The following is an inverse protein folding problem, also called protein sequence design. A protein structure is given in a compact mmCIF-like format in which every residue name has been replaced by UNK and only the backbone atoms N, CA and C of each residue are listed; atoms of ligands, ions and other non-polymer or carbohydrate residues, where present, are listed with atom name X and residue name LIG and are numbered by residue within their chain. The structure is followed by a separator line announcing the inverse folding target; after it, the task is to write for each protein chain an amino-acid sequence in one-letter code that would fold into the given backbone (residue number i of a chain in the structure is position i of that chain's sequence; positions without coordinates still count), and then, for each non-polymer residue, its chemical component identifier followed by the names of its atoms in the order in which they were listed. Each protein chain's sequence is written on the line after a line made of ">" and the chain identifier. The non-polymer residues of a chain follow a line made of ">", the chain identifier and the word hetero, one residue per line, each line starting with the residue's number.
data_IF_586949002855
#
_entry.id   IF_586949002855
#
_cell.length_a   1.000
_cell.length_b   1.000
_cell.length_c   1.000
_cell.angle_alpha   90.00
_cell.angle_beta   90.00
_cell.angle_gamma   90.00
#
_symmetry.space_group_name_H-M   'P 1'
#
loop_
_entity.id
_entity.type
_entity.pdbx_description
1 polymer ?
#
# COMPACT_ATOMS: atom_id res chain seq x y z
N UNK A 1 -16.68 8.50 2.12
CA UNK A 1 -15.91 7.72 0.97
C UNK A 1 -15.69 8.04 -0.06
N UNK A 2 -17.49 8.89 -0.43
CA UNK A 2 -18.04 8.74 -2.11
C UNK A 2 -16.91 9.46 -3.05
N UNK A 3 -16.07 10.53 -2.75
CA UNK A 3 -15.02 10.92 -2.96
C UNK A 3 -13.35 10.37 -3.12
N UNK A 4 -13.33 9.70 -2.19
CA UNK A 4 -11.74 8.98 -2.06
C UNK A 4 -11.02 8.59 -2.91
N UNK A 5 -11.76 7.15 -3.85
CA UNK A 5 -11.14 6.51 -5.11
C UNK A 5 -10.43 7.95 -6.07
N UNK A 6 -11.61 8.59 -6.44
CA UNK A 6 -10.85 10.12 -7.87
C UNK A 6 -10.16 10.77 -6.98
N UNK A 7 -9.82 11.35 -5.50
CA UNK A 7 -9.21 12.30 -4.99
C UNK A 7 -8.18 11.56 -4.90
N UNK A 8 -7.96 9.98 -4.28
CA UNK A 8 -6.33 9.80 -3.51
C UNK A 8 -6.08 9.02 -4.97
N UNK A 9 -6.51 8.67 -6.25
CA UNK A 9 -5.85 8.83 -7.93
C UNK A 9 -5.38 9.77 -7.94
N UNK A 10 -6.08 10.65 -8.38
CA UNK A 10 -5.22 12.27 -8.72
C UNK A 10 -4.25 12.49 -7.65
N UNK A 11 -4.21 12.54 -6.47
CA UNK A 11 -3.37 13.22 -5.34
C UNK A 11 -2.24 11.53 -5.81
N UNK A 12 -1.82 10.75 -6.04
CA UNK A 12 -1.08 9.82 -6.30
C UNK A 12 -0.28 10.37 -7.56
N UNK A 13 -0.94 10.63 -7.98
CA UNK A 13 -0.43 11.00 -9.48
C UNK A 13 -0.28 12.81 -9.70
N UNK A 14 -0.65 13.46 -8.73
CA UNK A 14 -0.27 14.61 -8.33
C UNK A 14 1.10 14.41 -7.49
N UNK A 15 1.28 13.77 -6.62
CA UNK A 15 3.01 14.01 -6.20
C UNK A 15 3.61 13.20 -6.93
N UNK A 16 3.58 12.26 -7.45
CA UNK A 16 4.44 11.03 -8.64
C UNK A 16 4.76 12.53 -9.64
N UNK A 17 4.31 13.49 -9.97
CA UNK A 17 4.67 14.78 -10.50
C UNK A 17 5.62 15.57 -9.84
N UNK A 18 5.12 15.75 -8.69
CA UNK A 18 6.10 16.90 -7.66
C UNK A 18 7.14 16.29 -7.39
N UNK A 19 7.34 15.04 -7.06
CA UNK A 19 8.79 14.26 -6.48
C UNK A 19 9.46 14.34 -7.68
N UNK A 20 8.80 14.11 -9.09
CA UNK A 20 10.41 13.96 -10.09
C UNK A 20 10.93 12.66 -9.70
N UNK A 21 12.23 12.50 -10.50
CA UNK A 21 12.42 11.12 -10.85
C UNK A 21 13.55 11.11 -9.77
N UNK A 22 14.31 11.58 -8.82
CA UNK A 22 15.05 11.44 -7.52
C UNK A 22 14.77 11.56 -6.72
N UNK A 23 15.47 11.34 -5.61
CA UNK A 23 14.75 12.47 -4.01
C UNK A 23 14.83 13.20 -3.72
N UNK A 24 13.70 13.43 -3.17
CA UNK A 24 13.29 14.69 -2.45
C UNK A 24 13.79 15.32 -0.75
N UNK A 25 14.06 16.49 -0.40
CA UNK A 25 14.43 16.82 0.78
C UNK A 25 14.18 16.05 1.88
N UNK A 26 12.47 16.03 1.45
CA UNK A 26 11.69 15.24 2.63
C UNK A 26 11.98 13.98 2.84
N UNK A 27 12.47 13.21 1.25
CA UNK A 27 12.79 11.90 1.47
C UNK A 27 13.99 11.82 2.41
N UNK A 28 14.69 12.70 1.63
CA UNK A 28 16.14 12.81 2.53
C UNK A 28 16.19 12.99 4.16
N UNK A 29 15.50 14.27 4.90
CA UNK A 29 15.11 13.89 5.69
C UNK A 29 14.45 13.05 6.98
N UNK A 30 13.26 12.43 6.13
CA UNK A 30 12.84 11.01 6.90
C UNK A 30 13.80 9.75 6.79
N UNK A 31 14.91 9.90 5.80
CA UNK A 31 15.54 8.50 5.65
C UNK A 31 16.52 8.93 7.34
N UNK A 32 17.01 9.94 6.98
CA UNK A 32 18.05 10.37 7.74
C UNK A 32 17.53 10.11 9.30
N UNK A 33 16.69 10.70 9.32
CA UNK A 33 15.94 10.54 10.66
C UNK A 33 15.29 8.83 11.42
N UNK A 34 14.90 8.12 9.97
CA UNK A 34 14.38 6.77 10.24
C UNK A 34 16.33 5.86 10.73
N UNK A 35 17.12 6.19 9.92
CA UNK A 35 18.25 6.16 10.89
C UNK A 35 19.25 6.05 11.39
N UNK A 36 18.66 7.33 12.20
CA UNK A 36 19.49 8.09 13.29
C UNK A 36 18.17 6.99 14.93
N UNK A 37 17.23 6.75 14.39
CA UNK A 37 16.22 6.43 15.68
C UNK A 37 15.76 4.76 15.83
N UNK A 38 16.02 4.55 14.38
CA UNK A 38 15.65 2.88 14.38
C UNK A 38 17.31 2.05 14.31
N UNK A 39 18.04 2.98 13.78
CA UNK A 39 19.83 2.24 13.01
C UNK A 39 19.73 1.96 12.17
N UNK A 40 20.61 1.23 11.01
CA UNK A 40 21.20 1.06 10.20
C UNK A 40 20.67 -0.63 9.49
N UNK A 41 19.68 -0.19 8.66
CA UNK A 41 18.73 -1.09 7.85
C UNK A 41 18.23 -2.17 9.05
N UNK A 42 16.93 -1.43 9.83
CA UNK A 42 15.98 -2.35 10.72
C UNK A 42 15.33 -3.49 10.13
N UNK A 43 15.97 -4.03 9.37
CA UNK A 43 15.72 -5.49 8.30
C UNK A 43 14.45 -6.03 9.21
N UNK A 44 14.15 -6.40 10.84
CA UNK A 44 13.24 -6.78 11.13
C UNK A 44 11.84 -6.15 11.14
N UNK A 45 11.74 -4.81 10.51
CA UNK A 45 10.39 -3.97 10.11
C UNK A 45 10.14 -5.09 9.03
N UNK A 46 11.29 -5.36 7.80
CA UNK A 46 10.55 -6.10 6.39
C UNK A 46 9.38 -7.05 7.05
N UNK A 47 9.73 -8.07 7.85
CA UNK A 47 8.11 -8.49 8.19
C UNK A 47 7.26 -8.20 7.89
N UNK A 48 6.89 -7.15 8.28
CA UNK A 48 5.70 -6.29 8.18
C UNK A 48 5.14 -6.14 6.18
N UNK A 49 5.98 -6.29 5.66
CA UNK A 49 6.05 -6.17 4.07
C UNK A 49 6.00 -7.40 3.28
N UNK A 50 6.56 -9.01 4.55
CA UNK A 50 6.87 -10.16 3.88
C UNK A 50 5.74 -10.94 3.32
N UNK A 51 5.83 -11.35 1.87
CA UNK A 51 4.81 -11.93 1.30
C UNK A 51 4.04 -13.16 1.86
N UNK A 52 4.95 -13.77 2.95
CA UNK A 52 3.77 -14.58 3.97
C UNK A 52 3.04 -13.72 4.85
N UNK A 53 3.10 -12.59 5.43
CA UNK A 53 2.04 -12.03 5.99
C UNK A 53 1.07 -11.44 4.96
N UNK A 54 1.44 -10.75 4.01
CA UNK A 54 0.14 -10.68 2.54
C UNK A 54 -0.45 -11.92 2.19
N UNK A 55 0.29 -13.11 2.02
CA UNK A 55 -0.16 -14.30 1.74
C UNK A 55 -1.37 -14.48 2.80
N UNK A 56 -0.79 -14.41 3.95
CA UNK A 56 -2.08 -14.69 4.99
C UNK A 56 -2.82 -14.34 5.59
N UNK A 57 -3.32 -12.92 5.26
CA UNK A 57 -4.47 -12.09 5.87
C UNK A 57 -4.98 -12.27 4.71
N UNK A 58 -4.52 -12.55 3.11
CA UNK A 58 -5.22 -12.87 1.90
C UNK A 58 -6.36 -13.78 1.92
N UNK A 59 -5.30 -14.86 2.68
CA UNK A 59 -6.47 -16.80 2.31
C UNK A 59 -7.00 -16.12 3.53
N UNK A 60 -6.83 -15.59 4.99
CA UNK A 60 -7.86 -15.43 6.07
C UNK A 60 -9.27 -14.92 5.45
N UNK A 61 -9.33 -13.72 5.02
CA UNK A 61 -10.12 -12.33 4.21
C UNK A 61 -10.46 -13.77 3.15
N UNK A 62 -10.06 -14.30 2.52
CA UNK A 62 -11.02 -15.58 1.21
C UNK A 62 -11.70 -16.20 1.87
N UNK A 63 -11.18 -17.18 3.03
CA UNK A 63 -11.73 -17.95 3.88
C UNK A 63 -13.24 -17.36 4.70
N UNK A 64 -12.94 -16.49 5.32
CA UNK A 64 -14.14 -15.30 6.12
C UNK A 64 -15.09 -15.13 4.92
N UNK A 65 -14.79 -14.41 3.91
CA UNK A 65 -15.87 -14.07 2.58
C UNK A 65 -16.45 -15.53 2.20
N UNK A 66 -16.26 -16.07 2.21
CA UNK A 66 -16.31 -18.04 1.46
C UNK A 66 -17.21 -18.17 2.32
N UNK A 67 -16.91 -18.53 3.89
CA UNK A 67 -17.84 -18.67 4.48
C UNK A 67 -19.05 -18.24 5.12
N UNK A 68 -19.08 -16.97 4.57
CA UNK A 68 -20.36 -16.00 4.79
C UNK A 68 -20.65 -16.11 3.49
N UNK A 69 -20.57 -16.95 2.50
CA UNK A 69 -21.29 -16.91 1.38
C UNK A 69 -21.16 -15.49 0.39
N UNK A 70 -20.37 -14.54 1.05
CA UNK A 70 -19.93 -13.27 0.12
C UNK A 70 -18.89 -13.16 -1.22
N UNK A 71 -19.56 -13.93 -2.20
CA UNK A 71 -19.04 -14.17 -3.34
C UNK A 71 -18.33 -13.06 -4.12
N UNK A 72 -19.41 -12.01 -4.50
CA UNK A 72 -18.47 -10.83 -4.56
C UNK A 72 -17.01 -9.83 -4.00
N UNK A 73 -17.57 -10.31 -2.75
CA UNK A 73 -16.27 -10.02 -1.87
C UNK A 73 -15.18 -11.04 -1.79
N UNK A 74 -15.25 -12.26 -1.95
CA UNK A 74 -13.95 -13.12 -2.24
C UNK A 74 -13.42 -12.39 -3.47
N UNK A 75 -14.11 -12.13 -4.71
CA UNK A 75 -13.60 -11.76 -5.88
C UNK A 75 -12.80 -10.83 -5.89
N UNK A 76 -13.60 -9.60 -5.04
CA UNK A 76 -12.53 -8.45 -4.50
C UNK A 76 -11.81 -8.34 -3.71
N UNK A 77 -11.72 -9.40 -2.76
CA UNK A 77 -10.35 -9.92 -1.95
C UNK A 77 -9.21 -10.20 -2.97
N UNK A 78 -9.55 -11.03 -3.44
CA UNK A 78 -8.30 -11.18 -4.94
C UNK A 78 -7.64 -10.68 -6.06
N UNK A 79 -8.94 -9.41 -6.49
CA UNK A 79 -8.87 -9.05 -7.88
C UNK A 79 -8.43 -7.16 -7.51
N UNK A 80 -8.39 -7.37 -6.05
CA UNK A 80 -7.71 -5.63 -5.51
C UNK A 80 -6.26 -5.55 -5.54
N UNK A 81 -6.10 -6.83 -4.65
CA UNK A 81 -4.20 -6.81 -4.99
C UNK A 81 -3.56 -7.04 -6.50
N UNK A 82 -4.33 -7.57 -7.20
CA UNK A 82 -4.25 -7.51 -8.96
C UNK A 82 -4.08 -6.46 -9.37
N UNK A 83 -5.11 -5.56 -9.25
CA UNK A 83 -5.43 -3.93 -9.62
C UNK A 83 -4.53 -3.22 -9.32
N UNK A 84 -4.02 -3.04 -7.84
CA UNK A 84 -2.82 -2.06 -7.27
C UNK A 84 -1.62 -2.33 -8.11
N UNK A 85 -1.60 -3.98 -7.76
CA UNK A 85 0.14 -4.34 -8.50
C UNK A 85 0.45 -3.58 -9.69
N UNK A 86 -0.65 -3.79 -10.95
CA UNK A 86 -0.86 -3.35 -12.53
C UNK A 86 -0.29 -2.23 -12.33
N UNK A 87 -1.34 -1.38 -11.65
CA UNK A 87 -1.28 0.12 -11.65
C UNK A 87 -0.14 0.48 -11.74
N UNK A 88 0.31 0.10 -9.71
CA UNK A 88 1.48 0.53 -9.52
C UNK A 88 2.88 -0.10 -10.34
N UNK A 89 2.87 -1.14 -11.47
CA UNK A 89 3.79 -1.04 -12.44
C UNK A 89 3.52 -0.36 -13.14
N UNK A 90 2.29 0.08 -14.56
CA UNK A 90 1.82 1.01 -14.84
C UNK A 90 2.95 2.45 -14.61
N UNK A 91 2.27 2.79 -13.33
CA UNK A 91 2.84 4.57 -13.13
C UNK A 91 4.63 4.27 -12.56
N UNK A 92 4.86 3.20 -12.31
CA UNK A 92 6.41 2.94 -12.10
C UNK A 92 6.90 3.59 -13.50
N UNK A 93 6.90 2.98 -14.53
CA UNK A 93 7.13 3.54 -15.79
C UNK A 93 6.93 4.78 -16.24
N UNK A 94 5.69 5.15 -16.06
CA UNK A 94 5.13 6.69 -16.19
C UNK A 94 6.00 7.71 -15.58
N UNK A 95 6.29 7.16 -14.27
CA UNK A 95 7.28 8.71 -13.79
C UNK A 95 8.89 8.25 -13.61
N UNK A 96 8.85 7.23 -14.22
CA UNK A 96 10.65 7.17 -14.50
C UNK A 96 11.12 6.74 -12.86
N UNK A 97 11.07 7.02 -11.77
CA UNK A 97 11.59 7.54 -10.52
C UNK A 97 12.49 6.80 -10.11
N UNK A 98 14.02 6.65 -10.30
CA UNK A 98 14.88 6.06 -9.86
C UNK A 98 15.28 6.01 -8.66
N UNK A 99 15.29 5.12 -7.92
CA UNK A 99 17.04 4.85 -6.63
C UNK A 99 18.00 3.71 -7.56
N UNK A 100 19.08 3.82 -7.70
CA UNK A 100 19.82 3.38 -8.38
C UNK A 100 19.11 2.77 -9.33
N UNK A 101 19.34 1.57 -10.02
CA UNK A 101 19.12 0.68 -10.76
C UNK A 101 17.18 0.52 -11.45
N UNK A 102 16.45 0.43 -9.85
CA UNK A 102 15.26 0.13 -9.75
C UNK A 102 14.07 1.27 -9.80
N UNK A 103 13.10 1.50 -9.92
CA UNK A 103 12.48 1.89 -10.92
C UNK A 103 11.23 2.11 -9.42
N UNK A 104 10.92 3.23 -8.35
CA UNK A 104 10.89 2.80 -6.98
C UNK A 104 9.19 3.90 -7.01
N UNK A 105 8.58 4.96 -7.73
CA UNK A 105 7.67 5.22 -7.34
C UNK A 105 6.17 4.61 -8.44
N UNK A 106 4.88 4.88 -7.52
CA UNK A 106 4.96 4.35 -6.36
C UNK A 106 5.27 3.22 -5.76
N UNK A 107 5.65 2.66 -4.58
CA UNK A 107 5.66 1.24 -3.96
C UNK A 107 5.13 0.50 -4.25
N UNK A 108 5.46 -0.53 -4.56
CA UNK A 108 4.60 -2.02 -4.56
C UNK A 108 4.59 -2.70 -3.87
N UNK A 109 5.65 -3.00 -2.78
CA UNK A 109 5.13 -3.42 -1.19
C UNK A 109 4.13 -2.73 -0.20
N UNK A 110 4.41 -1.32 -0.77
CA UNK A 110 3.37 -0.31 0.16
C UNK A 110 1.89 -0.60 -0.67
N UNK A 111 1.73 -0.73 -1.78
CA UNK A 111 0.89 -0.71 -2.17
C UNK A 111 -0.13 -1.95 -2.23
N UNK A 112 0.85 -3.37 -2.16
CA UNK A 112 -0.05 -4.23 -2.17
C UNK A 112 -0.66 -4.35 -1.07
N UNK A 113 0.84 -4.48 0.08
CA UNK A 113 0.49 -4.17 1.61
C UNK A 113 -0.95 -3.69 1.95
N UNK A 114 -1.33 -2.33 1.84
CA UNK A 114 -2.13 -1.68 2.33
C UNK A 114 -3.21 -1.66 1.43
N UNK A 115 -3.47 -2.47 0.14
CA UNK A 115 -4.61 -3.24 -0.29
C UNK A 115 -4.79 -4.20 0.22
N UNK A 116 -4.10 -5.49 0.75
CA UNK A 116 -4.30 -6.93 1.21
C UNK A 116 -5.53 -6.00 2.54
N UNK A 117 -4.47 -5.34 3.13
CA UNK A 117 -4.95 -4.66 5.05
C UNK A 117 -6.03 -4.32 4.44
N UNK A 118 -6.38 -3.14 3.61
CA UNK A 118 -7.81 -2.84 3.39
C UNK A 118 -8.94 -3.45 2.93
N UNK A 119 -8.57 -4.54 1.97
CA UNK A 119 -9.54 -5.63 2.29
C UNK A 119 -9.69 -6.45 3.35
N UNK A 120 -9.19 -6.55 4.41
CA UNK A 120 -9.28 -7.11 5.63
C UNK A 120 -9.76 -6.13 6.55
N UNK A 121 -9.92 -5.00 6.78
CA UNK A 121 -10.96 -4.05 7.12
C UNK A 121 -12.25 -3.84 6.61
N UNK A 122 -12.12 -4.22 5.10
CA UNK A 122 -13.97 -4.50 4.60
C UNK A 122 -14.75 -5.70 4.99
N UNK A 123 -13.84 -6.87 5.32
CA UNK A 123 -13.81 -8.24 5.30
C UNK A 123 -14.51 -8.33 6.63
N UNK A 124 -13.62 -7.73 7.43
CA UNK A 124 -13.82 -7.65 9.10
C UNK A 124 -14.70 -6.70 9.29
N UNK A 125 -14.96 -5.56 8.73
CA UNK A 125 -15.71 -4.51 9.09
C UNK A 125 -15.66 -3.95 10.73
N UNK A 126 -14.44 -3.90 11.47
CA UNK A 126 -14.71 -3.90 12.84
C UNK A 126 -13.55 -2.90 12.69
N UNK A 127 -13.65 -1.99 14.28
CA UNK A 127 -12.96 -0.82 13.95
C UNK A 127 -11.35 -1.50 14.66
N UNK A 128 -11.42 -2.22 15.19
CA UNK A 128 -9.93 -3.01 15.34
C UNK A 128 -9.08 -3.22 14.29
N UNK A 129 -9.94 -3.27 13.25
CA UNK A 129 -9.17 -4.40 11.74
C UNK A 129 -8.47 -2.68 11.23
N UNK A 130 -9.21 -1.58 11.44
CA UNK A 130 -8.76 -0.36 10.74
C UNK A 130 -7.35 -0.03 11.47
N UNK A 131 -7.40 -0.31 12.92
CA UNK A 131 -6.15 0.26 13.69
C UNK A 131 -5.50 -0.84 13.35
N UNK A 132 -5.33 -2.03 13.18
CA UNK A 132 -4.60 -2.90 12.93
C UNK A 132 -3.97 -2.86 11.97
N UNK A 133 -4.99 -2.48 10.42
CA UNK A 133 -3.87 -2.41 9.11
C UNK A 133 -3.40 -0.72 8.98
N UNK A 134 -3.75 -0.09 9.69
CA UNK A 134 -2.89 1.25 9.90
C UNK A 134 -1.60 0.64 10.81
N UNK A 135 -1.58 0.50 11.83
CA UNK A 135 -0.40 -0.53 12.70
C UNK A 135 0.77 -0.78 11.76
N UNK A 136 -0.17 -1.45 11.10
CA UNK A 136 0.98 -3.07 10.30
C UNK A 136 1.27 -1.96 9.03
N UNK A 137 0.49 -1.49 8.28
CA UNK A 137 1.03 -0.29 7.02
C UNK A 137 2.05 0.55 7.48
N UNK A 138 1.88 1.74 8.46
CA UNK A 138 3.18 2.11 9.13
C UNK A 138 4.33 1.73 9.32
N UNK A 139 4.17 0.25 9.91
CA UNK A 139 5.70 -0.15 10.41
C UNK A 139 6.01 -0.50 8.85
N UNK A 140 5.22 -1.49 7.97
CA UNK A 140 6.00 -1.69 6.83
C UNK A 140 6.35 -0.46 6.12
N UNK A 141 5.61 0.57 5.97
CA UNK A 141 6.07 1.47 5.22
C UNK A 141 7.62 2.33 5.76
N UNK A 142 7.38 2.52 7.07
CA UNK A 142 8.53 2.48 7.57
C UNK A 142 10.15 1.58 7.80
N UNK A 143 9.40 0.04 7.50
CA UNK A 143 10.64 -0.63 7.08
C UNK A 143 11.02 -0.64 5.63
N UNK A 144 10.33 -0.27 4.95
CA UNK A 144 11.16 0.15 3.38
C UNK A 144 11.95 1.29 3.39
N UNK A 145 11.52 2.16 3.94
CA UNK A 145 12.33 3.72 4.01
C UNK A 145 13.36 3.29 4.38
N UNK A 146 13.67 2.90 5.91
CA UNK A 146 15.07 2.81 6.93
C UNK A 146 15.90 1.62 6.27
N UNK A 147 15.40 0.69 5.45
CA UNK A 147 16.33 -0.10 4.53
C UNK A 147 16.94 0.40 3.26
N UNK A 148 16.45 1.53 3.18
CA UNK A 148 16.79 2.61 1.73
C UNK A 148 16.08 1.76 0.52
N UNK A 149 14.71 0.96 0.76
CA UNK A 149 14.09 0.04 -0.49
C UNK A 149 13.55 1.36 -1.48
N UNK A 150 13.01 2.56 -0.44
CA UNK A 150 12.29 3.24 -1.29
C UNK A 150 12.27 4.98 -0.40
N UNK A 151 11.90 5.91 -1.09
CA UNK A 151 12.07 6.48 -1.07
C UNK A 151 10.32 6.64 0.14
N UNK A 152 10.57 8.23 1.14
CA UNK A 152 9.67 8.08 1.49
C UNK A 152 7.93 8.92 0.97
N UNK A 153 8.45 9.25 0.23
CA UNK A 153 7.21 9.96 -0.61
C UNK A 153 6.83 8.77 -1.42
N UNK A 154 7.68 7.64 -2.07
CA UNK A 154 6.77 6.62 -3.00
C UNK A 154 5.75 5.61 -1.95
N UNK A 155 5.85 5.48 -0.52
CA UNK A 155 5.13 4.88 0.53
C UNK A 155 3.80 5.61 0.71
N UNK A 156 4.08 6.78 0.77
CA UNK A 156 2.89 7.66 0.87
C UNK A 156 2.03 7.67 -0.63
N UNK A 157 2.22 7.81 -1.66
CA UNK A 157 1.78 7.40 -3.10
C UNK A 157 1.13 6.05 -3.18
N UNK A 158 2.24 5.15 -2.29
CA UNK A 158 1.40 3.53 -2.59
C UNK A 158 -0.14 3.62 -2.14
N UNK A 159 0.22 4.07 -0.78
CA UNK A 159 -0.43 4.31 0.50
C UNK A 159 -2.49 4.99 -0.21
N UNK A 160 -2.32 6.02 -0.93
CA UNK A 160 -3.10 6.72 -1.60
C UNK A 160 -3.70 6.49 -2.47
N UNK A 161 -2.77 5.33 -3.25
CA UNK A 161 -3.58 4.63 -4.90
C UNK A 161 -4.60 3.14 -4.06
N UNK A 162 -3.22 2.73 -3.02
CA UNK A 162 -4.13 1.51 -2.27
C UNK A 162 -5.30 1.56 -2.21
N UNK A 163 -5.60 2.58 -0.92
CA UNK A 163 -6.93 2.77 -0.31
C UNK A 163 -7.91 3.90 -1.19
N UNK A 164 -7.50 4.12 -2.28
CA UNK A 164 -8.56 4.65 -3.18
C UNK A 164 -9.22 3.19 -4.23
N UNK A 165 -8.23 2.46 -4.82
CA UNK A 165 -8.18 0.59 -5.10
C UNK A 165 -9.45 0.33 -3.84
N UNK A 166 -9.20 0.20 -2.49
CA UNK A 166 -9.65 -0.96 -1.97
C UNK A 166 -11.73 0.48 -1.71
N UNK A 167 -11.01 1.57 -1.35
CA UNK A 167 -12.91 2.35 -1.24
C UNK A 167 -13.48 2.29 -2.31
N UNK A 168 -13.03 2.10 -3.58
CA UNK A 168 -13.72 1.71 -4.96
C UNK A 168 -14.46 0.31 -4.81
N UNK A 169 -13.46 -0.63 -4.81
CA UNK A 169 -13.74 -2.03 -4.85
C UNK A 169 -14.69 -2.08 -3.67
N UNK A 170 -14.58 -1.78 -2.74
CA UNK A 170 -15.97 -2.10 -1.28
C UNK A 170 -16.79 -1.22 -1.38
N UNK A 171 -16.92 -0.07 -1.83
CA UNK A 171 -18.20 0.38 -3.02
C UNK A 171 -18.91 -0.27 -4.25
N UNK A 172 -18.34 -1.03 -4.83
CA UNK A 172 -18.70 -1.79 -5.49
C UNK A 172 -19.33 -3.40 -5.21
N UNK A 173 -18.74 -3.66 -4.34
CA UNK A 173 -19.45 -5.17 -3.62
C UNK A 173 -20.03 -4.68 -2.67
N UNK A 174 -20.74 -3.15 -2.21
CA UNK A 174 -21.48 -3.18 -1.23
C UNK A 174 -22.77 -2.88 -2.26
N UNK A 175 -22.95 -1.99 -3.27
CA UNK A 175 -23.70 -1.82 -4.45
C UNK A 175 -24.44 -3.26 -5.22
N UNK A 176 -24.17 -4.18 -4.84
CA UNK A 176 -24.71 -5.09 -5.58
C UNK A 176 -25.19 -6.12 -4.30
#
# INVERSE_FOLDING_TARGET
>A
MRWWPPAGVLATLALGWAVGRGSTPIDTWFSNATFTLVGEQPRWLLAFTSGWLVLGVTVACLVAALARRRWLLAAAVLACPFAVTIITMALKHLFDRRNGPYLEYPSGHTALLVAVLGMMVVVAARLWALAAAAVVSLLGMLGLVACGYHFFTDTIGAAMLATAVVCGTARLTSAL
#
